data_IF_199143227552
#
_entry.id   IF_199143227552
#
_cell.length_a   1.000
_cell.length_b   1.000
_cell.length_c   1.000
_cell.angle_alpha   90.00
_cell.angle_beta   90.00
_cell.angle_gamma   90.00
#
_symmetry.space_group_name_H-M   'P 1'
#
loop_
_entity.id
_entity.type
_entity.pdbx_description
1 polymer ?
#
# COMPACT_ATOMS: atom_id res chain seq x y z
N UNK A 1 -45.82 -1.78 -14.49
CA UNK A 1 -45.13 -2.77 -14.21
C UNK A 1 -43.80 -2.56 -13.87
N UNK A 2 -43.17 -2.27 -12.96
CA UNK A 2 -41.58 -2.08 -13.15
C UNK A 2 -40.78 -3.24 -13.50
N UNK A 3 -40.01 -2.97 -14.47
CA UNK A 3 -38.97 -4.22 -14.90
C UNK A 3 -38.08 -5.21 -13.85
N UNK A 4 -38.71 -6.40 -13.39
CA UNK A 4 -37.83 -7.35 -12.21
C UNK A 4 -36.40 -7.46 -12.83
N UNK A 5 -35.47 -6.59 -12.12
CA UNK A 5 -34.25 -6.92 -12.42
C UNK A 5 -34.04 -8.56 -12.39
N UNK A 6 -33.30 -8.71 -13.09
CA UNK A 6 -32.83 -10.12 -13.52
C UNK A 6 -31.56 -10.26 -12.61
N UNK A 7 -31.71 -10.99 -11.35
CA UNK A 7 -30.06 -10.76 -10.97
C UNK A 7 -29.07 -11.87 -11.34
N UNK A 8 -28.65 -11.22 -12.17
CA UNK A 8 -27.13 -11.73 -12.66
C UNK A 8 -26.50 -12.29 -11.43
N UNK A 9 -25.46 -13.29 -11.50
CA UNK A 9 -24.36 -14.13 -10.74
C UNK A 9 -23.64 -13.42 -9.93
N UNK A 10 -23.99 -12.80 -8.87
CA UNK A 10 -23.68 -11.37 -7.61
C UNK A 10 -21.80 -11.69 -7.64
N UNK A 11 -21.52 -10.38 -8.33
CA UNK A 11 -19.97 -10.22 -8.34
C UNK A 11 -19.12 -10.95 -7.23
N UNK A 12 -18.17 -11.26 -7.14
CA UNK A 12 -17.30 -10.96 -5.92
C UNK A 12 -17.37 -9.93 -4.93
N UNK A 13 -17.15 -9.00 -5.40
CA UNK A 13 -17.35 -7.42 -4.49
C UNK A 13 -18.84 -7.65 -3.60
N UNK A 14 -19.82 -7.84 -4.39
CA UNK A 14 -20.73 -7.93 -3.93
C UNK A 14 -21.25 -8.90 -3.05
N UNK A 15 -21.02 -10.09 -2.98
CA UNK A 15 -20.81 -10.52 -2.10
C UNK A 15 -20.07 -10.39 -0.71
N UNK A 16 -18.54 -10.20 -0.67
CA UNK A 16 -17.99 -9.51 0.52
C UNK A 16 -19.00 -8.24 1.00
N UNK A 17 -19.20 -7.01 0.03
CA UNK A 17 -19.85 -6.10 0.03
C UNK A 17 -21.36 -6.44 1.45
N UNK A 18 -22.43 -7.28 1.03
CA UNK A 18 -23.28 -8.24 2.06
C UNK A 18 -22.35 -8.73 3.07
N UNK A 19 -21.48 -9.55 3.21
CA UNK A 19 -20.66 -9.90 4.40
C UNK A 19 -19.93 -8.84 5.18
N UNK A 20 -19.92 -7.96 4.91
CA UNK A 20 -19.56 -6.63 5.92
C UNK A 20 -20.55 -5.51 5.46
N UNK A 21 -20.73 -4.96 6.97
CA UNK A 21 -21.48 -3.69 7.59
C UNK A 21 -20.75 -2.30 6.92
N UNK A 22 -20.42 -2.32 5.88
CA UNK A 22 -19.57 -0.73 5.06
C UNK A 22 -21.07 0.51 4.88
N UNK A 23 -20.69 1.53 5.09
CA UNK A 23 -21.46 2.39 5.47
C UNK A 23 -21.55 3.13 4.22
N UNK A 24 -22.35 3.98 3.25
CA UNK A 24 -22.50 4.42 1.98
C UNK A 24 -21.28 5.02 1.46
N UNK A 25 -20.23 5.85 2.64
CA UNK A 25 -18.85 6.27 2.04
C UNK A 25 -17.93 5.32 1.88
N UNK A 26 -17.76 4.30 2.78
CA UNK A 26 -17.15 3.29 2.61
C UNK A 26 -16.99 2.21 1.33
N UNK A 27 -18.48 2.10 1.55
CA UNK A 27 -19.14 1.19 -0.09
C UNK A 27 -18.89 1.80 -0.93
N UNK A 28 -18.91 3.50 -1.39
CA UNK A 28 -18.36 4.13 -2.75
C UNK A 28 -16.92 3.85 -2.50
N UNK A 29 -16.01 4.14 -1.79
CA UNK A 29 -14.33 3.57 -1.30
C UNK A 29 -14.37 2.77 -1.88
N UNK A 30 -14.78 1.25 -1.34
CA UNK A 30 -14.33 0.26 -1.25
C UNK A 30 -14.81 0.09 -2.93
N UNK A 31 -15.96 0.03 -3.50
CA UNK A 31 -16.78 -0.14 -5.07
C UNK A 31 -15.22 0.31 -5.77
N UNK A 32 -14.99 1.26 -5.80
CA UNK A 32 -13.87 2.76 -6.82
C UNK A 32 -12.76 1.49 -6.58
N UNK A 33 -12.25 0.78 -5.64
CA UNK A 33 -10.82 0.67 -5.31
C UNK A 33 -11.27 -1.59 -6.36
N UNK A 34 -12.30 -1.75 -6.48
CA UNK A 34 -12.33 -3.10 -6.18
C UNK A 34 -12.67 -3.42 -7.49
N UNK A 35 -13.49 -2.17 -7.89
CA UNK A 35 -13.95 -1.95 -9.52
C UNK A 35 -12.69 -2.00 -10.57
N UNK A 36 -11.78 -0.81 -9.77
CA UNK A 36 -10.65 -0.52 -10.74
C UNK A 36 -9.59 -1.60 -11.05
N UNK A 37 -9.67 -2.47 -9.78
CA UNK A 37 -8.62 -3.70 -9.55
C UNK A 37 -8.99 -4.87 -10.52
N UNK A 38 -10.39 -4.92 -10.59
CA UNK A 38 -11.09 -6.15 -11.78
C UNK A 38 -10.77 -6.08 -13.44
N UNK A 39 -10.88 -4.60 -13.67
CA UNK A 39 -10.66 -4.00 -14.61
C UNK A 39 -9.28 -4.47 -15.27
N UNK A 40 -8.66 -3.31 -14.14
CA UNK A 40 -7.21 -3.31 -14.78
C UNK A 40 -6.18 -4.39 -14.60
N UNK A 41 -6.62 -5.26 -14.12
CA UNK A 41 -5.41 -6.10 -13.56
C UNK A 41 -6.49 -7.75 -13.74
N UNK A 42 -7.95 -7.81 -13.56
CA UNK A 42 -8.26 -8.90 -13.55
C UNK A 42 -9.02 -9.43 -15.31
N UNK A 43 -9.73 -8.37 -15.77
CA UNK A 43 -10.21 -8.04 -16.89
C UNK A 43 -8.44 -7.68 -18.23
N UNK A 44 -7.68 -7.17 -17.67
CA UNK A 44 -7.17 -6.34 -18.23
C UNK A 44 -7.09 -5.34 -19.04
N UNK A 45 -8.27 -4.68 -19.05
CA UNK A 45 -8.40 -3.37 -19.57
C UNK A 45 -7.30 -2.69 -20.06
N UNK A 46 -6.93 -2.14 -21.16
CA UNK A 46 -5.72 -1.38 -21.57
C UNK A 46 -6.19 0.08 -21.21
N UNK A 47 -7.33 -0.04 -21.47
CA UNK A 47 -7.32 1.96 -21.24
C UNK A 47 -7.95 2.23 -19.85
N UNK A 48 -7.91 1.17 -19.05
CA UNK A 48 -8.15 1.69 -17.64
C UNK A 48 -6.93 2.56 -17.45
N UNK A 49 -7.11 4.27 -16.70
CA UNK A 49 -6.09 4.63 -16.21
C UNK A 49 -5.86 4.25 -14.65
N UNK A 50 -4.43 4.54 -13.79
CA UNK A 50 -4.53 4.43 -12.97
C UNK A 50 -5.20 5.17 -11.52
N UNK A 51 -5.37 4.42 -10.79
CA UNK A 51 -6.07 4.95 -9.67
C UNK A 51 -5.32 5.83 -8.53
N UNK A 52 -5.81 7.32 -8.71
CA UNK A 52 -4.86 7.97 -7.43
C UNK A 52 -5.82 8.28 -7.05
N UNK A 53 -6.34 7.79 -5.56
CA UNK A 53 -7.05 7.91 -4.60
C UNK A 53 -6.86 8.54 -3.28
N UNK A 54 -7.45 9.54 -2.58
CA UNK A 54 -7.23 10.36 -1.42
C UNK A 54 -8.83 10.35 -0.45
N UNK A 55 -7.54 9.15 0.43
CA UNK A 55 -9.46 8.81 1.03
C UNK A 55 -9.35 9.65 2.41
N UNK A 56 -9.78 10.86 2.64
CA UNK A 56 -9.61 11.75 3.78
C UNK A 56 -10.76 11.27 4.78
N UNK A 57 -10.76 11.99 6.10
CA UNK A 57 -12.15 11.78 7.02
C UNK A 57 -11.19 11.52 8.66
N UNK A 58 -12.00 12.16 9.90
CA UNK A 58 -11.13 11.57 10.86
C UNK A 58 -10.36 9.74 11.37
N UNK A 59 -9.50 10.20 12.53
CA UNK A 59 -9.50 9.25 13.03
C UNK A 59 -10.60 8.33 13.40
N UNK A 60 -10.33 6.84 13.16
CA UNK A 60 -11.44 6.07 13.36
C UNK A 60 -12.84 5.75 12.52
N UNK A 61 -12.72 6.60 11.26
CA UNK A 61 -13.66 6.18 10.43
C UNK A 61 -14.00 4.86 9.75
N UNK A 62 -12.83 4.08 9.88
CA UNK A 62 -12.84 2.85 9.21
C UNK A 62 -11.90 2.97 7.31
N UNK A 63 -11.23 3.94 7.51
CA UNK A 63 -10.36 3.42 5.62
C UNK A 63 -9.80 2.77 5.54
N UNK A 64 -9.24 2.11 6.99
CA UNK A 64 -8.13 0.92 6.84
C UNK A 64 -9.12 0.17 6.51
N UNK A 65 -10.28 -0.38 7.10
CA UNK A 65 -11.30 -1.60 6.99
C UNK A 65 -11.75 -1.35 6.02
N UNK A 66 -11.72 -0.06 5.02
CA UNK A 66 -11.87 -0.80 3.34
C UNK A 66 -11.11 -1.10 2.36
N UNK A 67 -10.15 -0.88 3.15
CA UNK A 67 -8.79 -1.44 2.17
C UNK A 67 -8.57 -2.23 2.35
N UNK A 68 -8.54 -2.98 3.70
CA UNK A 68 -8.53 -4.89 3.69
C UNK A 68 -9.76 -5.45 3.65
N UNK A 69 -10.80 -4.48 3.40
CA UNK A 69 -12.09 -5.62 2.14
C UNK A 69 -11.52 -5.36 1.41
N UNK A 70 -11.15 -4.47 0.91
CA UNK A 70 -10.88 -4.47 -1.30
C UNK A 70 -9.93 -5.54 -1.12
N UNK A 71 -8.95 -6.01 -0.56
CA UNK A 71 -7.55 -7.01 -0.01
C UNK A 71 -8.47 -8.36 -0.07
N UNK A 72 -9.46 -8.38 0.68
CA UNK A 72 -9.78 -9.34 0.51
C UNK A 72 -10.32 -9.90 -0.91
N UNK A 73 -11.51 -9.13 -1.61
CA UNK A 73 -11.53 -9.44 -2.57
C UNK A 73 -10.58 -9.55 -3.61
N UNK A 74 -9.13 -9.24 -3.76
CA UNK A 74 -8.43 -9.40 -3.89
C UNK A 74 -7.46 -11.00 -4.11
N UNK A 75 -7.73 -11.38 -2.66
CA UNK A 75 -7.11 -12.65 -2.31
C UNK A 75 -8.48 -13.79 -2.87
N UNK A 76 -9.54 -13.20 -3.12
CA UNK A 76 -10.38 -14.08 -4.19
C UNK A 76 -10.07 -14.81 -5.08
N UNK A 77 -9.05 -13.83 -5.83
CA UNK A 77 -8.41 -13.34 -7.43
C UNK A 77 -6.86 -14.28 -7.15
N UNK A 78 -6.46 -14.80 -5.98
CA UNK A 78 -4.97 -15.04 -5.50
C UNK A 78 -4.05 -13.67 -5.83
N UNK A 79 -4.92 -12.62 -5.70
CA UNK A 79 -3.76 -11.62 -6.12
C UNK A 79 -3.53 -10.71 -4.49
N UNK A 80 -3.67 -10.89 -3.61
CA UNK A 80 -3.70 -10.05 -2.39
C UNK A 80 -2.13 -9.90 -1.86
N UNK A 81 -1.50 -10.59 -2.66
CA UNK A 81 -0.05 -10.04 -2.67
C UNK A 81 0.28 -8.86 -3.33
N UNK A 82 -0.74 -8.50 -4.19
CA UNK A 82 -0.39 -7.50 -5.29
C UNK A 82 -0.35 -5.83 -4.38
N UNK A 83 -0.81 -6.05 -3.52
CA UNK A 83 -1.18 -4.53 -2.47
C UNK A 83 -0.16 -4.66 -1.26
N UNK A 84 0.12 -3.40 -1.29
CA UNK A 84 1.28 -3.12 -0.08
C UNK A 84 1.35 -1.71 1.10
N UNK A 85 0.80 -2.34 1.76
CA UNK A 85 0.45 -0.90 3.05
C UNK A 85 1.77 -0.40 3.31
N UNK A 86 2.09 0.81 3.58
CA UNK A 86 2.57 1.34 4.45
C UNK A 86 2.42 3.12 4.78
N UNK A 87 3.40 3.03 5.76
CA UNK A 87 2.86 4.04 6.94
C UNK A 87 3.55 5.01 7.20
N UNK A 88 3.79 6.47 7.14
CA UNK A 88 5.29 6.76 7.88
C UNK A 88 5.57 6.76 9.25
N UNK A 89 5.20 5.96 10.12
CA UNK A 89 5.56 5.22 11.41
C UNK A 89 5.59 3.93 11.27
N UNK A 90 6.49 3.81 12.53
CA UNK A 90 6.51 1.93 12.65
C UNK A 90 4.95 1.73 13.24
N UNK A 91 4.40 2.54 14.32
CA UNK A 91 3.11 2.06 14.83
C UNK A 91 1.84 2.35 13.76
N UNK A 92 1.88 2.81 13.61
CA UNK A 92 1.20 3.08 12.31
C UNK A 92 1.04 2.15 11.12
N UNK A 93 2.43 1.49 11.06
CA UNK A 93 2.25 0.45 9.85
C UNK A 93 2.16 -0.80 10.40
N UNK A 94 2.17 -1.24 12.05
CA UNK A 94 2.00 -2.32 12.86
C UNK A 94 0.57 -2.50 12.79
N UNK A 95 -0.64 -1.07 12.59
CA UNK A 95 -1.93 -1.13 13.16
C UNK A 95 -2.33 -1.74 11.54
N UNK A 96 -1.93 -1.75 10.18
CA UNK A 96 -2.12 -2.16 9.34
C UNK A 96 -1.73 -3.57 8.34
N UNK A 97 -0.85 -3.85 9.15
CA UNK A 97 -0.13 -5.08 8.71
C UNK A 97 0.99 -4.82 7.78
N UNK A 98 1.55 -3.98 7.69
CA UNK A 98 2.34 -3.18 6.46
C UNK A 98 3.58 -2.83 7.12
N UNK A 99 4.57 -1.70 6.23
CA UNK A 99 5.88 -1.34 6.47
C UNK A 99 5.90 -0.04 6.36
N UNK A 100 6.97 0.87 7.14
CA UNK A 100 7.26 2.03 7.15
C UNK A 100 7.35 2.43 5.87
N UNK A 101 7.31 3.53 5.36
CA UNK A 101 7.53 4.20 3.84
C UNK A 101 8.99 3.88 3.59
N UNK A 102 9.97 4.11 4.66
CA UNK A 102 11.49 4.53 4.68
C UNK A 102 11.84 2.72 4.28
N UNK A 103 11.43 2.15 4.94
CA UNK A 103 11.68 0.78 5.01
C UNK A 103 11.10 -0.34 3.54
N UNK A 104 10.04 0.02 3.33
CA UNK A 104 9.05 -0.26 2.46
C UNK A 104 9.67 -0.05 0.40
N UNK A 105 10.55 1.39 0.46
CA UNK A 105 10.81 2.22 -0.43
C UNK A 105 12.44 1.86 -0.54
N UNK A 106 13.12 1.68 0.81
CA UNK A 106 14.79 1.50 0.75
C UNK A 106 14.92 2.84 0.88
N UNK A 107 13.96 4.01 1.05
CA UNK A 107 14.53 5.42 1.70
C UNK A 107 15.47 5.36 2.51
N UNK A 108 16.61 5.99 2.24
CA UNK A 108 17.83 6.48 3.59
C UNK A 108 17.13 7.50 4.51
N UNK A 109 16.85 7.49 5.67
CA UNK A 109 16.81 8.11 6.95
C UNK A 109 18.23 9.17 6.54
N UNK A 110 17.86 10.63 6.38
CA UNK A 110 19.13 11.59 6.66
C UNK A 110 18.85 12.06 8.40
N UNK A 111 19.80 11.20 9.19
CA UNK A 111 19.72 11.87 9.90
C UNK A 111 20.81 12.99 9.82
N UNK A 112 20.24 14.09 10.10
CA UNK A 112 20.48 15.22 10.51
C UNK A 112 21.60 14.92 11.63
N UNK A 113 22.74 14.96 11.48
CA UNK A 113 24.22 14.73 12.24
C UNK A 113 23.51 14.79 13.33
N UNK A 114 24.33 13.40 14.14
CA UNK A 114 24.42 13.69 15.65
C UNK A 114 25.69 14.23 15.72
N UNK A 115 25.95 15.12 15.69
CA UNK A 115 27.46 15.85 16.65
C UNK A 115 27.24 14.98 17.83
N UNK A 116 28.04 13.88 18.14
CA UNK A 116 29.21 13.14 18.52
C UNK A 116 28.21 11.79 18.64
N UNK A 117 29.33 11.07 18.70
CA UNK A 117 30.04 10.22 19.51
C UNK A 117 31.13 8.81 18.55
N UNK A 118 32.01 9.51 18.80
CA UNK A 118 33.04 8.90 19.16
C UNK A 118 32.73 7.12 18.99
N UNK A 119 33.18 6.31 17.66
CA UNK A 119 33.96 4.88 18.14
C UNK A 119 34.73 4.29 17.02
N UNK A 120 35.96 4.58 16.69
CA UNK A 120 36.19 3.71 15.56
C UNK A 120 36.28 2.70 16.39
N UNK A 121 36.51 1.54 15.58
CA UNK A 121 37.52 0.01 15.47
C UNK A 121 37.42 -0.18 14.35
N UNK A 122 38.85 -0.60 13.96
CA UNK A 122 39.45 -0.87 12.62
C UNK A 122 39.65 -2.22 12.05
N UNK A 123 38.89 -2.76 11.39
CA UNK A 123 38.79 -3.91 11.20
C UNK A 123 37.62 -4.85 10.18
N UNK A 124 38.14 -4.82 9.21
CA UNK A 124 37.13 -5.09 7.53
C UNK A 124 36.56 -4.02 7.03
N UNK A 125 36.82 -4.12 5.95
CA UNK A 125 36.41 -1.89 4.95
C UNK A 125 35.04 -2.13 5.63
N UNK A 126 34.46 -1.93 6.61
CA UNK A 126 32.68 -1.21 6.70
C UNK A 126 32.21 -0.91 5.79
N UNK A 127 32.74 -0.08 4.95
CA UNK A 127 32.13 0.39 3.92
C UNK A 127 31.76 -0.87 2.86
N UNK A 128 32.60 -1.79 2.46
CA UNK A 128 32.26 -2.49 1.67
C UNK A 128 30.89 -3.94 1.99
N UNK A 129 31.04 -4.13 3.71
CA UNK A 129 30.21 -4.22 4.23
C UNK A 129 28.87 -4.14 3.91
N UNK A 130 28.20 -2.77 4.55
CA UNK A 130 27.60 -1.83 3.88
C UNK A 130 27.19 -1.62 2.77
N UNK A 131 27.40 -1.67 2.35
CA UNK A 131 27.29 -1.97 0.58
C UNK A 131 26.70 -3.02 0.22
N UNK A 132 27.65 -4.30 0.36
CA UNK A 132 26.51 -5.35 0.38
C UNK A 132 25.27 -5.81 0.63
N UNK A 133 25.85 -5.06 2.01
CA UNK A 133 24.06 -5.06 2.98
C UNK A 133 23.02 -4.55 1.91
N UNK A 134 23.52 -3.28 1.67
CA UNK A 134 22.54 -1.89 0.62
C UNK A 134 22.10 -2.73 -0.61
N UNK A 135 23.21 -3.88 -1.47
CA UNK A 135 22.90 -4.15 -2.40
C UNK A 135 21.35 -5.29 -2.31
N UNK A 136 21.97 -6.12 -1.18
CA UNK A 136 21.04 -7.42 -0.81
C UNK A 136 20.03 -6.92 -0.43
N UNK A 137 20.02 -5.75 0.37
CA UNK A 137 18.43 -5.41 0.74
C UNK A 137 17.67 -4.94 -0.75
N UNK A 138 18.30 -3.95 -1.75
CA UNK A 138 17.79 -3.42 -2.68
C UNK A 138 17.57 -4.91 -3.80
N UNK A 139 18.03 -5.94 -3.76
CA UNK A 139 17.49 -7.33 -4.69
C UNK A 139 16.16 -7.18 -4.20
N UNK A 140 16.60 -7.88 -2.38
CA UNK A 140 15.46 -8.27 -2.30
C UNK A 140 13.77 -7.24 -1.82
N UNK A 141 14.35 -5.76 -1.74
CA UNK A 141 13.14 -5.11 -2.10
C UNK A 141 12.49 -5.12 -3.37
N UNK A 142 13.29 -5.69 -4.55
CA UNK A 142 13.00 -5.68 -5.80
C UNK A 142 12.23 -7.11 -6.21
N UNK A 143 12.45 -7.88 -5.86
CA UNK A 143 11.82 -9.05 -5.57
C UNK A 143 10.60 -8.84 -4.33
N UNK A 144 10.97 -8.30 -3.56
CA UNK A 144 9.21 -8.43 -2.71
C UNK A 144 8.43 -7.06 -3.65
N UNK A 145 8.60 -6.37 -4.69
CA UNK A 145 7.84 -5.45 -5.23
C UNK A 145 7.78 -5.93 -6.59
N UNK A 146 7.92 -6.90 -7.30
CA UNK A 146 7.87 -7.09 -8.70
C UNK A 146 6.45 -7.35 -8.94
N UNK A 147 5.64 -7.66 -8.39
CA UNK A 147 4.37 -8.20 -8.73
C UNK A 147 3.21 -7.35 -7.46
N UNK A 148 3.51 -6.00 -7.17
CA UNK A 148 3.03 -5.18 -6.44
C UNK A 148 2.42 -4.17 -7.36
N UNK A 149 1.09 -3.99 -7.72
CA UNK A 149 0.56 -2.96 -8.64
C UNK A 149 -0.71 -1.90 -7.58
N UNK A 150 -0.52 -2.21 -6.41
CA UNK A 150 -1.85 -1.17 -5.79
C UNK A 150 -0.70 -1.11 -4.13
N UNK A 151 -0.22 0.69 -4.25
CA UNK A 151 0.00 0.80 -2.87
C UNK A 151 -0.91 1.56 -2.10
N UNK A 152 -1.48 1.19 -0.38
CA UNK A 152 -2.22 2.16 -0.02
C UNK A 152 -1.23 2.64 0.76
N UNK A 153 -1.12 3.88 1.33
CA UNK A 153 -0.66 4.91 2.48
C UNK A 153 -1.27 5.40 3.81
N UNK A 154 -1.07 4.75 4.94
CA UNK A 154 -1.70 5.03 6.21
C UNK A 154 -1.50 6.67 6.29
N UNK A 155 -1.48 7.51 6.76
CA UNK A 155 -1.49 8.38 7.72
C UNK A 155 -0.63 9.83 7.04
N UNK A 156 -1.40 9.74 5.76
CA UNK A 156 -1.14 10.53 4.57
C UNK A 156 -0.46 12.24 4.97
N UNK A 157 -1.26 12.67 6.18
CA UNK A 157 -1.37 13.77 6.62
C UNK A 157 0.44 14.36 7.28
N UNK A 158 0.78 12.99 7.96
CA UNK A 158 2.29 12.87 8.31
C UNK A 158 3.04 13.20 7.12
N UNK A 159 3.40 13.22 6.16
CA UNK A 159 4.03 13.02 4.97
C UNK A 159 4.34 14.65 4.56
N UNK A 160 5.32 14.87 4.28
CA UNK A 160 6.45 16.40 3.91
C UNK A 160 6.19 16.17 2.29
N UNK A 161 6.29 17.05 1.99
CA UNK A 161 6.40 17.19 0.02
C UNK A 161 7.13 16.60 -0.47
N UNK A 162 8.92 16.59 0.77
CA UNK A 162 9.46 15.93 0.03
C UNK A 162 10.19 14.61 0.04
N UNK A 163 9.35 14.05 1.12
CA UNK A 163 9.04 12.58 1.49
C UNK A 163 8.28 11.93 -0.16
N UNK A 164 6.71 12.61 -0.02
CA UNK A 164 5.49 12.24 -1.06
C UNK A 164 7.03 12.41 -2.87
N UNK A 165 7.27 13.34 -2.96
CA UNK A 165 8.50 13.61 -4.10
C UNK A 165 9.52 12.36 -4.08
N UNK A 166 10.18 11.94 -2.52
CA UNK A 166 11.08 10.64 -2.89
C UNK A 166 10.16 9.31 -3.14
N UNK A 167 9.24 9.49 -2.73
CA UNK A 167 7.74 8.13 -3.01
C UNK A 167 7.91 8.25 -4.02
N UNK A 168 7.62 9.38 -4.94
CA UNK A 168 7.11 9.06 -6.22
C UNK A 168 8.57 8.72 -7.37
N UNK A 169 9.34 9.35 -6.70
CA UNK A 169 11.12 8.41 -7.55
C UNK A 169 11.32 7.45 -7.38
N UNK A 170 10.79 6.38 -6.53
CA UNK A 170 10.71 4.83 -5.77
C UNK A 170 9.77 4.11 -6.00
N UNK A 171 8.79 5.23 -7.23
CA UNK A 171 8.28 3.97 -7.52
C UNK A 171 8.03 3.59 -9.21
#
# INVERSE_FOLDING_TARGET
>A
MAPTAINGPTSTPDLIAQCVALNPQQNLAYRIITDHFIHKFILKDSEAQPLHMLMTGPGGTGKTYVVNTAKEVMCTYQCGHRIRFLAPTGSAAALIDGMTIHKGLGLRINSMQRKGQNKQTPGIDSEDISAIASIKNLESLRAEWKDVDIVFIDKVSLLSAQLLCEIDYAL
#
